data_IF_820340353880
#
_entry.id   IF_820340353880
#
_cell.length_a   1.000
_cell.length_b   1.000
_cell.length_c   1.000
_cell.angle_alpha   90.00
_cell.angle_beta   90.00
_cell.angle_gamma   90.00
#
_symmetry.space_group_name_H-M   'P 1'
#
loop_
_entity.id
_entity.type
_entity.pdbx_description
1 polymer ?
#
# COMPACT_ATOMS: atom_id res chain seq x y z
N UNK A 1 19.58 -22.29 1.44
CA UNK A 1 19.15 -23.37 2.24
C UNK A 1 17.79 -23.28 1.21
N UNK A 2 16.94 -24.01 0.65
CA UNK A 2 15.30 -23.81 0.46
C UNK A 2 14.59 -24.25 1.50
N UNK A 3 13.64 -23.79 2.01
CA UNK A 3 12.53 -23.89 3.37
C UNK A 3 11.59 -23.08 3.31
N UNK A 4 10.44 -23.50 3.80
CA UNK A 4 9.44 -22.66 3.67
C UNK A 4 9.20 -22.53 4.95
N UNK A 5 8.77 -20.88 4.70
CA UNK A 5 8.48 -20.26 6.42
C UNK A 5 6.94 -19.80 6.47
N UNK A 6 6.13 -20.23 7.31
CA UNK A 6 4.75 -20.58 7.35
C UNK A 6 4.18 -19.68 8.38
N UNK A 7 3.83 -18.50 8.32
CA UNK A 7 2.67 -17.88 9.31
C UNK A 7 1.36 -18.63 9.72
N UNK A 8 1.06 -19.41 10.94
CA UNK A 8 0.21 -19.87 11.38
C UNK A 8 -0.99 -19.38 11.89
N UNK A 9 -1.57 -19.98 13.04
CA UNK A 9 -1.94 -19.09 14.22
C UNK A 9 -1.72 -19.69 15.62
N UNK A 10 -1.77 -18.87 16.51
CA UNK A 10 -1.75 -19.53 17.78
C UNK A 10 -3.02 -20.35 18.20
N UNK A 11 -3.25 -21.22 18.84
CA UNK A 11 -4.63 -22.67 18.78
C UNK A 11 -4.44 -23.26 17.67
N UNK A 12 -4.02 -22.71 16.38
CA UNK A 12 -4.15 -24.22 15.24
C UNK A 12 -3.62 -25.29 15.66
N UNK A 13 -2.65 -25.94 16.96
CA UNK A 13 -2.56 -27.05 17.47
C UNK A 13 -3.53 -28.09 18.37
N UNK A 14 -4.02 -27.21 18.55
CA UNK A 14 -5.26 -27.52 19.26
C UNK A 14 -6.72 -27.67 18.59
N UNK A 15 -6.72 -27.83 17.23
CA UNK A 15 -7.68 -27.94 16.31
C UNK A 15 -8.85 -28.80 16.54
N UNK A 16 -10.06 -28.58 17.15
CA UNK A 16 -11.32 -29.61 17.15
C UNK A 16 -11.26 -30.00 18.85
N UNK A 17 -10.04 -29.39 19.25
CA UNK A 17 -9.98 -29.89 21.17
C UNK A 17 -10.53 -28.67 22.24
N UNK A 18 -10.94 -28.08 21.43
CA UNK A 18 -11.69 -26.96 22.15
C UNK A 18 -12.97 -26.19 21.47
N UNK A 19 -14.10 -25.74 21.83
CA UNK A 19 -15.14 -25.34 20.94
C UNK A 19 -14.38 -24.26 20.29
N UNK A 20 -14.14 -23.24 21.04
CA UNK A 20 -13.52 -22.02 20.00
C UNK A 20 -12.20 -22.41 18.70
N UNK A 21 -12.00 -23.71 18.95
CA UNK A 21 -10.62 -23.97 17.65
C UNK A 21 -11.50 -24.70 17.11
N UNK A 22 -12.54 -24.90 16.52
CA UNK A 22 -13.32 -25.80 16.22
C UNK A 22 -13.94 -25.25 14.45
N UNK A 23 -13.34 -23.57 14.24
CA UNK A 23 -13.56 -23.25 13.13
C UNK A 23 -12.86 -23.20 11.93
N UNK A 24 -12.99 -22.59 10.84
CA UNK A 24 -12.65 -22.55 9.37
C UNK A 24 -11.47 -21.87 9.45
N UNK A 25 -10.83 -20.96 10.17
CA UNK A 25 -9.58 -20.00 10.01
C UNK A 25 -8.64 -21.45 10.70
N UNK A 26 -9.02 -22.20 12.04
CA UNK A 26 -8.25 -23.33 12.36
C UNK A 26 -8.19 -24.46 11.80
N UNK A 27 -9.37 -24.78 10.76
CA UNK A 27 -9.23 -25.64 9.75
C UNK A 27 -8.94 -25.30 9.01
N UNK A 28 -8.50 -24.42 8.35
CA UNK A 28 -7.74 -24.06 7.39
C UNK A 28 -5.99 -24.10 7.72
N UNK A 29 -5.57 -23.40 8.62
CA UNK A 29 -4.60 -23.41 9.28
C UNK A 29 -3.78 -24.76 9.28
N UNK A 30 -5.02 -25.38 10.20
CA UNK A 30 -4.54 -26.90 10.37
C UNK A 30 -3.81 -27.64 9.26
N UNK A 31 -4.97 -27.73 8.29
CA UNK A 31 -4.56 -28.19 7.18
C UNK A 31 -3.49 -27.86 6.26
N UNK A 32 -3.02 -26.72 6.39
CA UNK A 32 -2.17 -25.95 6.01
C UNK A 32 -0.40 -26.49 6.26
N UNK A 33 -0.68 -26.34 7.96
CA UNK A 33 0.11 -26.84 8.46
C UNK A 33 0.48 -28.13 8.16
N UNK A 34 -0.30 -29.27 7.82
CA UNK A 34 -0.31 -30.55 7.67
C UNK A 34 -0.06 -31.01 6.10
N UNK A 35 -0.10 -30.44 5.23
CA UNK A 35 0.32 -30.00 3.91
C UNK A 35 1.96 -29.73 3.91
N UNK A 36 2.30 -28.79 4.80
CA UNK A 36 3.79 -28.20 4.67
C UNK A 36 4.36 -29.41 5.56
N UNK A 37 3.71 -29.89 7.36
CA UNK A 37 4.84 -31.40 7.12
C UNK A 37 4.89 -32.50 6.39
N UNK A 38 4.22 -32.56 5.86
CA UNK A 38 4.18 -33.66 4.67
C UNK A 38 4.68 -33.75 3.43
N UNK A 39 5.67 -32.24 3.47
CA UNK A 39 6.00 -31.71 1.96
C UNK A 39 7.32 -32.56 2.09
N UNK A 40 8.54 -32.57 1.33
CA UNK A 40 9.38 -32.82 0.80
C UNK A 40 10.70 -32.13 1.23
N UNK A 41 10.16 -30.79 1.56
CA UNK A 41 10.85 -29.67 1.51
C UNK A 41 10.93 -29.18 3.14
N UNK A 42 12.10 -28.74 3.59
CA UNK A 42 12.28 -28.26 4.82
C UNK A 42 11.79 -27.41 5.42
N UNK A 43 10.72 -26.88 6.49
CA UNK A 43 10.17 -26.19 6.96
C UNK A 43 9.91 -25.52 8.53
N UNK A 44 9.69 -24.20 8.48
CA UNK A 44 9.57 -23.72 9.74
C UNK A 44 8.32 -22.93 10.03
N UNK A 45 7.42 -23.47 10.81
CA UNK A 45 5.65 -23.37 11.38
C UNK A 45 5.57 -22.20 12.18
N UNK A 46 5.38 -21.13 12.34
CA UNK A 46 4.96 -20.32 13.65
C UNK A 46 3.51 -20.10 13.77
N UNK A 47 3.43 -20.21 15.05
CA UNK A 47 1.98 -19.67 15.63
C UNK A 47 2.13 -18.44 16.42
N UNK A 48 2.05 -17.55 15.50
CA UNK A 48 1.75 -16.02 16.56
C UNK A 48 0.34 -15.62 17.04
N UNK A 49 0.90 -15.18 18.23
CA UNK A 49 -0.25 -14.67 18.98
C UNK A 49 -0.90 -13.28 18.33
N UNK A 50 -1.99 -12.48 18.92
CA UNK A 50 -1.66 -10.80 18.28
C UNK A 50 -0.78 -10.71 18.32
N UNK A 51 -0.03 -10.02 16.59
CA UNK A 51 0.88 -8.96 16.37
C UNK A 51 0.57 -8.01 16.13
N UNK A 52 0.68 -6.93 17.55
CA UNK A 52 0.84 -5.56 17.76
C UNK A 52 1.60 -4.78 17.37
N UNK A 53 1.38 -3.40 16.67
CA UNK A 53 2.61 -2.67 16.19
C UNK A 53 1.68 -1.87 15.34
N UNK A 54 2.82 -0.82 14.44
CA UNK A 54 2.12 0.01 13.70
C UNK A 54 1.47 -0.73 12.12
N UNK A 55 0.73 -0.55 11.48
CA UNK A 55 -0.39 -1.27 10.60
C UNK A 55 -1.19 -2.76 11.42
N UNK A 56 -1.33 -2.54 12.59
CA UNK A 56 -2.43 -3.72 13.47
C UNK A 56 -3.67 -2.53 13.59
N UNK A 57 -4.73 -3.57 13.60
CA UNK A 57 -6.16 -3.22 13.61
C UNK A 57 -6.63 -3.41 15.05
N UNK A 58 -6.46 -3.95 15.47
CA UNK A 58 -6.86 -3.59 17.04
C UNK A 58 -6.30 -2.45 17.46
N UNK A 59 -5.62 -1.98 17.97
CA UNK A 59 -5.00 -0.79 18.51
C UNK A 59 -5.86 0.38 18.14
N UNK A 60 -5.93 0.76 16.52
CA UNK A 60 -6.76 1.28 16.00
C UNK A 60 -8.51 1.64 16.53
N UNK A 61 -8.67 0.59 16.68
CA UNK A 61 -10.42 0.06 17.23
C UNK A 61 -10.50 0.41 18.40
N UNK A 62 -9.48 0.52 19.03
CA UNK A 62 -9.53 0.85 20.65
C UNK A 62 -9.40 2.20 20.76
N UNK A 63 -8.50 2.91 19.85
CA UNK A 63 -8.26 4.55 20.30
C UNK A 63 -9.83 5.21 19.33
N UNK A 64 -10.13 4.26 18.49
CA UNK A 64 -11.57 4.91 17.66
C UNK A 64 -12.50 4.80 18.74
N UNK A 65 -12.90 3.41 19.37
CA UNK A 65 -13.83 3.76 20.46
C UNK A 65 -13.79 4.26 21.92
N UNK A 66 -12.48 4.70 21.79
CA UNK A 66 -12.00 5.69 23.06
C UNK A 66 -12.39 6.77 22.45
N UNK A 67 -12.14 7.22 20.97
CA UNK A 67 -12.70 8.69 20.72
C UNK A 67 -14.61 8.76 20.88
N UNK A 68 -14.77 7.73 20.55
CA UNK A 68 -16.77 7.18 20.49
C UNK A 68 -17.13 7.21 22.46
N UNK A 69 -16.02 7.34 23.49
CA UNK A 69 -16.94 7.08 24.52
C UNK A 69 -17.28 6.07 25.30
N UNK A 70 -16.84 4.94 23.78
CA UNK A 70 -18.05 3.68 24.27
C UNK A 70 -16.66 2.52 24.27
N UNK A 71 -16.41 1.71 24.28
CA UNK A 71 -15.56 0.52 23.98
C UNK A 71 -16.38 -1.17 24.50
N UNK A 72 -16.89 -1.40 23.03
CA UNK A 72 -17.31 -3.36 23.30
C UNK A 72 -16.46 -4.31 23.35
N UNK A 73 -16.60 -4.80 24.40
CA UNK A 73 -15.48 -5.93 24.95
C UNK A 73 -15.98 -7.32 24.98
N UNK A 74 -15.80 -8.27 24.17
CA UNK A 74 -16.40 -9.18 24.21
C UNK A 74 -15.94 -10.31 25.53
N UNK A 75 -16.79 -11.16 26.04
CA UNK A 75 -16.60 -11.74 27.15
C UNK A 75 -16.62 -10.52 28.44
N UNK A 76 -15.75 -10.78 29.28
CA UNK A 76 -14.99 -10.19 30.33
C UNK A 76 -14.00 -9.28 30.18
N UNK A 77 -13.14 -9.64 28.67
CA UNK A 77 -12.06 -8.85 28.37
C UNK A 77 -10.99 -9.28 29.45
N UNK A 78 -11.13 -10.45 30.33
CA UNK A 78 -10.35 -11.01 31.24
C UNK A 78 -9.19 -12.02 30.83
N UNK A 79 -9.43 -12.54 29.28
CA UNK A 79 -8.83 -13.95 29.17
C UNK A 79 -7.49 -13.27 28.55
N UNK A 80 -6.04 -14.31 29.37
CA UNK A 80 -4.87 -14.15 28.96
C UNK A 80 -4.80 -14.08 27.67
N UNK A 81 -3.77 -13.37 26.79
CA UNK A 81 -3.06 -13.67 25.56
C UNK A 81 -1.71 -13.00 25.74
N UNK A 82 -0.49 -13.33 24.97
CA UNK A 82 0.79 -12.72 24.63
C UNK A 82 1.05 -12.54 23.27
N UNK A 83 0.64 -11.19 23.30
CA UNK A 83 0.98 -10.01 21.98
C UNK A 83 2.42 -10.25 21.97
N UNK A 84 2.74 -10.04 20.69
CA UNK A 84 4.28 -9.50 20.07
C UNK A 84 4.65 -8.86 19.48
N UNK A 85 5.21 -8.09 19.35
CA UNK A 85 5.58 -6.65 18.38
C UNK A 85 5.82 -6.88 16.99
N UNK A 86 5.45 -6.74 16.08
CA UNK A 86 5.46 -6.56 14.93
C UNK A 86 6.70 -6.86 14.36
N UNK A 87 7.54 -5.78 14.96
CA UNK A 87 9.19 -6.21 14.69
C UNK A 87 10.16 -7.36 15.28
N UNK A 88 9.39 -7.88 16.39
CA UNK A 88 10.00 -9.18 16.55
C UNK A 88 9.07 -10.45 15.89
N UNK A 89 8.16 -10.35 15.39
CA UNK A 89 7.39 -11.36 14.83
C UNK A 89 8.45 -11.20 13.05
N UNK A 90 8.59 -10.11 12.53
CA UNK A 90 9.76 -9.89 11.32
C UNK A 90 10.60 -10.33 11.31
N UNK A 91 11.61 -9.76 12.97
CA UNK A 91 13.15 -10.94 12.82
C UNK A 91 12.94 -11.97 12.91
N UNK A 92 11.76 -12.79 13.78
CA UNK A 92 11.30 -14.31 13.56
C UNK A 92 11.61 -14.55 12.02
N UNK A 93 10.39 -14.13 11.26
CA UNK A 93 10.04 -14.71 10.02
C UNK A 93 11.61 -14.46 9.16
N UNK A 94 12.40 -13.71 9.33
CA UNK A 94 13.68 -13.18 8.31
C UNK A 94 15.02 -14.33 9.08
N UNK A 95 15.23 -14.12 10.48
CA UNK A 95 15.64 -15.27 10.86
C UNK A 95 15.40 -16.59 10.12
N UNK A 96 14.08 -17.16 10.01
CA UNK A 96 13.48 -18.66 9.57
C UNK A 96 14.12 -18.50 8.28
N UNK A 97 13.80 -17.16 7.72
CA UNK A 97 13.93 -16.94 5.93
C UNK A 97 15.68 -17.79 5.79
N UNK A 98 16.64 -16.87 6.75
CA UNK A 98 18.03 -16.56 6.20
C UNK A 98 18.80 -18.14 6.71
N UNK A 99 18.02 -19.03 7.14
CA UNK A 99 18.62 -20.37 7.87
C UNK A 99 18.94 -20.83 9.12
N UNK A 100 18.57 -19.78 10.07
CA UNK A 100 18.61 -19.56 11.81
C UNK A 100 17.49 -20.45 12.11
N UNK A 101 17.56 -21.30 13.09
CA UNK A 101 16.54 -22.40 13.92
C UNK A 101 16.76 -24.07 13.18
N UNK A 102 15.95 -24.72 13.87
CA UNK A 102 15.72 -25.82 13.56
C UNK A 102 14.42 -25.96 11.88
N UNK A 103 15.34 -26.62 11.54
CA UNK A 103 14.27 -27.61 9.87
C UNK A 103 13.54 -28.55 10.81
N UNK A 104 12.10 -28.45 10.07
CA UNK A 104 10.90 -29.13 10.55
C UNK A 104 10.30 -28.86 11.91
N UNK A 105 10.50 -27.46 12.32
CA UNK A 105 10.19 -27.13 13.59
C UNK A 105 8.95 -26.24 13.64
N UNK A 106 8.31 -26.51 14.53
CA UNK A 106 6.82 -25.57 15.01
C UNK A 106 7.52 -24.45 15.91
N UNK A 107 7.66 -22.68 15.94
CA UNK A 107 7.84 -21.86 17.10
C UNK A 107 6.59 -21.82 17.36
N UNK A 108 6.29 -20.80 18.60
CA UNK A 108 5.31 -20.62 19.11
C UNK A 108 5.72 -18.69 19.04
N UNK A 109 5.04 -17.92 18.52
CA UNK A 109 5.25 -16.14 18.40
C UNK A 109 4.78 -15.85 19.31
N UNK A 110 4.85 -15.51 20.76
CA UNK A 110 4.46 -14.51 22.13
C UNK A 110 5.48 -13.95 22.38
N UNK A 111 4.47 -12.95 23.08
CA UNK A 111 5.45 -12.01 23.86
C UNK A 111 5.93 -12.37 25.29
N UNK A 112 6.62 -11.13 25.39
CA UNK A 112 7.51 -11.16 26.95
C UNK A 112 6.59 -11.09 28.47
N UNK A 113 5.18 -10.69 28.03
CA UNK A 113 4.01 -10.17 28.50
C UNK A 113 2.79 -11.22 28.75
N UNK A 114 1.73 -11.62 29.79
CA UNK A 114 0.77 -11.98 29.35
C UNK A 114 -0.02 -10.88 29.81
N UNK A 115 -0.97 -10.69 29.05
CA UNK A 115 -2.12 -8.81 29.18
C UNK A 115 -3.37 -9.64 28.84
N UNK A 116 -4.59 -8.90 29.52
CA UNK A 116 -5.90 -9.42 28.75
C UNK A 116 -6.02 -8.24 28.14
N UNK A 117 -7.34 -7.96 27.50
CA UNK A 117 -7.92 -6.73 26.58
C UNK A 117 -8.23 -5.54 27.49
N UNK A 118 -8.84 -6.26 29.09
CA UNK A 118 -8.64 -4.81 29.72
C UNK A 118 -6.92 -3.84 30.16
N UNK A 119 -6.11 -4.94 30.17
CA UNK A 119 -5.09 -4.47 30.42
C UNK A 119 -4.53 -3.81 29.33
N UNK A 120 -4.88 -4.24 27.52
CA UNK A 120 -4.59 -3.92 26.67
C UNK A 120 -5.48 -2.13 26.13
N UNK A 121 -6.46 -2.01 27.16
CA UNK A 121 -7.25 -0.92 26.94
C UNK A 121 -6.78 0.32 27.65
N UNK A 122 -6.21 0.13 28.84
CA UNK A 122 -5.60 0.54 30.21
C UNK A 122 -3.95 1.21 29.33
N UNK A 123 -3.29 0.04 29.18
CA UNK A 123 -2.23 0.57 28.23
C UNK A 123 -2.21 1.60 26.72
N UNK A 124 -2.96 1.36 26.23
CA UNK A 124 -3.27 2.28 24.95
C UNK A 124 -3.44 3.92 25.22
N UNK A 125 -4.69 3.68 26.28
CA UNK A 125 -5.41 4.99 26.94
C UNK A 125 -3.69 5.51 27.94
N UNK A 126 -3.28 5.02 28.67
CA UNK A 126 -2.15 5.60 29.23
C UNK A 126 -1.26 5.81 28.04
N UNK A 127 -0.86 5.70 27.21
CA UNK A 127 -0.23 5.90 26.00
C UNK A 127 -0.10 7.03 25.36
N UNK A 128 -1.66 6.87 24.87
CA UNK A 128 -2.53 8.67 24.50
C UNK A 128 -1.54 9.43 25.41
N UNK A 129 -2.72 9.05 26.58
CA UNK A 129 -1.91 10.46 27.55
C UNK A 129 -1.00 10.81 27.67
N UNK A 130 0.45 10.14 27.72
CA UNK A 130 1.77 10.00 27.87
C UNK A 130 1.99 11.19 26.54
N UNK A 131 1.42 11.09 25.38
CA UNK A 131 1.44 11.93 23.98
C UNK A 131 0.93 13.32 24.64
N UNK A 132 0.32 13.26 25.73
CA UNK A 132 -0.02 15.06 25.86
C UNK A 132 -1.70 14.86 25.80
N UNK A 133 -2.24 14.36 25.02
CA UNK A 133 -4.39 14.01 24.72
C UNK A 133 -4.84 13.92 25.92
N UNK A 134 -5.53 14.89 26.22
CA UNK A 134 -6.45 14.72 27.31
C UNK A 134 -7.98 13.26 26.87
N UNK A 135 -8.30 12.53 27.53
CA UNK A 135 -9.05 11.41 27.49
C UNK A 135 -9.43 10.91 28.94
N UNK A 136 -10.93 11.07 28.69
CA UNK A 136 -11.67 10.37 29.38
C UNK A 136 -11.72 9.03 29.56
N UNK A 137 -12.15 8.14 30.75
CA UNK A 137 -12.30 6.71 31.04
C UNK A 137 -13.49 6.61 30.15
N UNK A 138 -13.94 5.88 28.68
CA UNK A 138 -15.09 5.60 28.35
C UNK A 138 -15.55 4.27 29.43
N UNK A 139 -16.84 4.53 28.65
CA UNK A 139 -17.68 3.21 29.10
C UNK A 139 -17.61 1.70 28.64
N UNK A 140 -17.44 0.80 29.42
CA UNK A 140 -17.09 -0.27 28.46
C UNK A 140 -18.73 -1.06 28.76
N UNK A 141 -19.10 -1.85 27.21
CA UNK A 141 -20.10 -2.48 26.88
C UNK A 141 -19.27 -3.60 26.91
N UNK A 142 -19.82 -4.95 27.98
CA UNK A 142 -19.63 -6.36 28.13
C UNK A 142 -20.48 -6.89 27.41
N UNK A 143 -20.18 -7.87 25.87
CA UNK A 143 -21.05 -8.63 25.36
C UNK A 143 -20.43 -9.66 25.12
N UNK A 144 -21.64 -10.84 25.22
CA UNK A 144 -21.25 -12.49 25.39
C UNK A 144 -20.42 -12.79 23.99
N UNK A 145 -19.93 -13.54 24.00
CA UNK A 145 -19.03 -14.16 22.52
C UNK A 145 -20.26 -14.39 21.46
N UNK A 146 -21.29 -15.03 21.71
CA UNK A 146 -22.40 -15.44 20.64
C UNK A 146 -22.77 -14.72 20.01
N UNK A 147 -22.96 -13.53 20.73
CA UNK A 147 -23.41 -11.78 20.27
C UNK A 147 -22.42 -10.56 19.87
N UNK A 148 -21.36 -11.27 20.17
CA UNK A 148 -19.91 -10.34 19.45
C UNK A 148 -19.81 -10.13 18.38
N UNK A 149 -19.96 -10.77 17.37
CA UNK A 149 -19.91 -10.70 16.04
C UNK A 149 -20.68 -9.73 15.78
N UNK A 150 -21.71 -9.24 15.72
CA UNK A 150 -22.70 -8.04 15.17
C UNK A 150 -22.13 -6.94 15.83
N UNK A 151 -22.23 -6.96 17.13
CA UNK A 151 -21.75 -5.32 17.96
C UNK A 151 -20.58 -5.32 17.86
N UNK A 152 -19.84 -6.43 17.46
CA UNK A 152 -18.09 -5.55 16.92
C UNK A 152 -17.84 -5.39 15.41
N UNK A 153 -18.58 -6.04 14.69
CA UNK A 153 -18.87 -5.80 13.33
C UNK A 153 -17.43 -6.89 12.71
N UNK A 154 -17.49 -7.79 13.70
CA UNK A 154 -16.36 -8.88 13.03
C UNK A 154 -17.45 -10.34 12.68
N UNK A 155 -15.98 -11.36 11.80
CA UNK A 155 -16.92 -12.64 11.75
C UNK A 155 -16.95 -13.26 13.11
N UNK A 156 -17.57 -14.65 13.20
CA UNK A 156 -17.49 -15.34 14.30
C UNK A 156 -16.32 -15.90 14.46
N UNK A 157 -15.51 -16.02 13.50
CA UNK A 157 -14.20 -16.83 13.51
C UNK A 157 -13.00 -16.03 14.53
N UNK A 158 -12.94 -14.61 14.19
CA UNK A 158 -12.33 -13.51 14.80
C UNK A 158 -12.89 -13.80 16.36
N UNK A 159 -13.90 -13.92 16.41
CA UNK A 159 -14.77 -13.89 18.19
C UNK A 159 -14.19 -15.15 19.12
N UNK A 160 -14.50 -15.99 18.22
CA UNK A 160 -13.43 -17.23 18.75
C UNK A 160 -12.17 -17.52 18.61
N UNK A 161 -11.07 -16.57 17.78
CA UNK A 161 -10.03 -16.66 17.92
C UNK A 161 -9.58 -15.66 19.29
N UNK A 162 -10.43 -14.70 19.76
CA UNK A 162 -10.49 -14.40 21.42
C UNK A 162 -10.42 -14.96 22.08
N UNK A 163 -11.21 -16.08 22.01
CA UNK A 163 -10.97 -17.19 23.28
C UNK A 163 -9.85 -17.95 23.32
N UNK A 164 -9.03 -17.61 22.80
CA UNK A 164 -7.76 -18.58 22.71
C UNK A 164 -6.81 -17.98 23.96
N UNK A 165 -6.72 -18.63 24.89
CA UNK A 165 -5.88 -18.65 26.07
C UNK A 165 -4.46 -19.51 26.15
N UNK A 166 -4.28 -19.63 25.47
CA UNK A 166 -2.89 -20.22 25.96
C UNK A 166 -1.79 -19.52 25.78
N UNK A 167 -1.10 -19.73 26.63
CA UNK A 167 0.17 -19.48 27.58
C UNK A 167 1.48 -20.10 26.55
N UNK A 168 2.26 -19.71 26.42
CA UNK A 168 3.63 -20.32 25.96
C UNK A 168 5.10 -19.40 26.39
N UNK A 169 5.94 -20.32 26.51
CA UNK A 169 7.47 -19.99 26.89
C UNK A 169 7.70 -18.93 25.93
N UNK A 170 8.30 -17.91 26.28
CA UNK A 170 8.51 -16.56 24.86
C UNK A 170 9.72 -16.88 24.65
N UNK A 171 10.64 -17.56 25.38
CA UNK A 171 12.43 -17.86 25.11
C UNK A 171 12.49 -18.59 24.53
N UNK A 172 11.57 -19.94 24.61
CA UNK A 172 12.16 -20.67 23.28
C UNK A 172 12.43 -20.37 21.96
N UNK A 173 11.57 -19.67 21.45
CA UNK A 173 11.86 -19.29 19.88
C UNK A 173 12.53 -18.16 19.54
N UNK A 174 12.70 -17.30 20.42
CA UNK A 174 13.47 -15.96 20.64
C UNK A 174 15.21 -16.58 20.87
N UNK A 175 15.44 -17.48 21.64
CA UNK A 175 16.78 -18.05 21.80
C UNK A 175 17.13 -18.90 20.71
N UNK A 176 16.42 -19.27 20.06
CA UNK A 176 16.43 -20.59 18.72
C UNK A 176 16.66 -19.79 17.96
N UNK A 177 16.06 -18.64 17.98
CA UNK A 177 16.42 -17.67 16.04
C UNK A 177 17.09 -16.14 16.86
N UNK A 178 18.01 -16.44 17.63
CA UNK A 178 18.25 -15.06 18.09
C UNK A 178 18.20 -13.74 18.34
N UNK A 179 16.93 -13.30 18.47
CA UNK A 179 16.27 -11.87 18.74
C UNK A 179 15.83 -11.97 19.92
N UNK A 180 16.02 -10.47 20.21
CA UNK A 180 15.06 -10.02 21.83
C UNK A 180 13.67 -9.75 21.75
N UNK A 181 12.78 -10.53 22.69
CA UNK A 181 11.59 -9.73 22.46
C UNK A 181 11.88 -8.04 23.29
N UNK A 182 10.76 -7.19 22.58
CA UNK A 182 10.77 -6.19 22.83
C UNK A 182 9.46 -6.01 23.75
N UNK A 183 9.53 -5.20 24.98
CA UNK A 183 8.39 -4.97 25.76
C UNK A 183 6.80 -4.36 25.01
N UNK A 184 5.94 -4.99 25.58
CA UNK A 184 4.81 -5.12 24.37
C UNK A 184 3.78 -3.55 24.34
N UNK A 185 4.56 -2.37 25.84
CA UNK A 185 4.33 -1.18 25.86
C UNK A 185 5.16 -0.22 24.84
N UNK A 186 6.18 -0.76 24.07
CA UNK A 186 7.00 -0.27 22.98
C UNK A 186 5.82 -0.39 21.71
N UNK A 187 5.67 -1.92 21.59
CA UNK A 187 4.29 -1.92 20.24
C UNK A 187 3.44 -0.77 20.58
N UNK A 188 2.86 -0.66 22.06
CA UNK A 188 1.58 -0.08 22.36
C UNK A 188 1.67 1.21 21.61
N UNK A 189 3.01 1.83 22.18
CA UNK A 189 3.54 3.42 21.65
C UNK A 189 3.43 3.49 20.38
N UNK A 190 4.30 2.87 19.67
CA UNK A 190 4.40 2.67 18.21
C UNK A 190 3.15 2.69 17.74
N UNK A 191 2.13 1.78 17.70
CA UNK A 191 0.67 1.80 17.48
C UNK A 191 -0.09 2.94 17.31
N UNK A 192 0.19 3.23 18.51
CA UNK A 192 -0.53 4.70 18.89
C UNK A 192 -0.37 5.89 18.25
N UNK A 193 1.64 6.20 17.88
CA UNK A 193 1.79 6.73 16.88
C UNK A 193 1.29 7.00 15.68
N UNK A 194 1.19 5.21 15.29
CA UNK A 194 0.93 5.45 13.59
C UNK A 194 -0.22 5.37 13.63
N UNK A 195 -0.66 5.35 14.55
CA UNK A 195 -2.63 5.47 14.07
C UNK A 195 -3.22 6.92 14.33
N UNK A 196 -2.66 7.74 15.21
CA UNK A 196 -2.72 9.73 15.37
C UNK A 196 -1.26 10.12 14.84
N UNK A 197 -0.97 9.44 13.66
CA UNK A 197 0.32 10.24 12.74
C UNK A 197 1.02 11.07 13.97
N UNK A 198 1.30 10.95 14.38
CA UNK A 198 1.97 11.87 15.29
C UNK A 198 3.72 11.92 15.27
N UNK A 199 4.19 10.91 14.96
CA UNK A 199 5.58 11.01 14.38
C UNK A 199 5.74 11.16 12.11
N UNK A 200 4.48 11.00 11.46
CA UNK A 200 4.79 11.48 10.35
C UNK A 200 4.50 12.83 10.08
N UNK A 201 5.40 13.56 8.96
CA UNK A 201 5.26 14.71 8.86
C UNK A 201 4.18 15.19 8.31
N UNK A 202 3.59 16.43 8.74
CA UNK A 202 2.16 16.79 7.75
C UNK A 202 2.10 17.13 6.45
N UNK A 203 3.00 16.15 5.77
CA UNK A 203 2.46 16.76 4.17
C UNK A 203 1.28 15.60 3.22
N UNK A 204 0.96 16.66 2.78
CA UNK A 204 -0.04 15.99 1.75
C UNK A 204 0.48 14.88 0.79
N UNK A 205 -0.03 13.72 0.73
CA UNK A 205 0.18 12.84 0.32
C UNK A 205 -0.51 13.02 -0.89
N UNK A 206 0.47 12.39 -2.36
CA UNK A 206 -0.16 12.67 -3.88
C UNK A 206 0.14 11.12 -4.51
N UNK A 207 -0.70 10.81 -5.29
CA UNK A 207 -0.56 9.67 -6.22
C UNK A 207 0.21 10.47 -8.00
N UNK A 208 1.51 9.64 -8.21
CA UNK A 208 1.67 10.49 -9.19
C UNK A 208 1.76 9.46 -10.31
N UNK A 209 1.02 9.47 -11.52
CA UNK A 209 1.03 8.45 -12.58
C UNK A 209 1.97 8.62 -13.46
N UNK A 210 3.42 7.43 -13.14
CA UNK A 210 4.54 7.62 -13.84
C UNK A 210 4.67 5.77 -14.77
N UNK A 211 5.17 6.99 -16.05
CA UNK A 211 4.85 6.17 -17.18
C UNK A 211 6.60 5.87 -17.53
N UNK A 212 7.66 6.60 -16.98
CA UNK A 212 9.20 6.70 -17.53
C UNK A 212 9.15 7.52 -18.18
N UNK A 213 8.06 8.10 -18.73
CA UNK A 213 8.69 9.71 -19.75
C UNK A 213 8.81 10.63 -19.11
N UNK A 214 9.72 11.44 -19.85
CA UNK A 214 10.30 12.63 -19.37
C UNK A 214 8.88 13.75 -18.67
N UNK A 215 7.76 13.61 -18.74
CA UNK A 215 6.31 14.44 -18.55
C UNK A 215 6.41 13.94 -16.99
N UNK A 216 5.95 12.58 -17.32
CA UNK A 216 5.45 11.74 -16.10
C UNK A 216 6.75 11.82 -14.93
N UNK A 217 8.10 11.36 -15.31
CA UNK A 217 9.08 11.36 -14.27
C UNK A 217 9.62 13.74 -13.60
N UNK A 218 9.37 14.23 -14.43
CA UNK A 218 9.19 15.45 -14.01
C UNK A 218 7.89 16.10 -12.99
N UNK A 219 7.09 15.40 -13.37
CA UNK A 219 6.01 15.22 -12.40
C UNK A 219 6.40 14.66 -11.26
N UNK A 220 6.82 13.48 -11.20
CA UNK A 220 6.71 12.78 -10.12
C UNK A 220 8.26 14.09 -9.07
N UNK A 221 9.54 14.38 -9.63
CA UNK A 221 10.62 15.44 -9.00
C UNK A 221 9.69 16.66 -8.45
N UNK A 222 8.74 17.22 -9.65
CA UNK A 222 7.84 18.12 -8.87
C UNK A 222 7.17 18.10 -7.79
N UNK A 223 6.40 17.24 -7.65
CA UNK A 223 5.50 16.70 -6.46
C UNK A 223 6.59 16.71 -5.16
N UNK A 224 8.15 16.18 -5.19
CA UNK A 224 8.56 15.85 -4.23
C UNK A 224 9.41 17.06 -3.74
N UNK A 225 9.87 18.19 -4.40
CA UNK A 225 10.06 19.58 -4.49
C UNK A 225 9.07 20.06 -3.81
N UNK A 226 7.80 20.23 -3.75
CA UNK A 226 6.64 20.96 -3.03
C UNK A 226 6.67 20.06 -1.60
N UNK A 227 7.11 19.09 -1.45
CA UNK A 227 7.33 17.97 -0.25
C UNK A 227 5.90 17.49 -0.36
N UNK A 228 5.23 16.86 -0.78
CA UNK A 228 4.47 16.01 -0.99
C UNK A 228 5.16 14.77 -0.55
N UNK A 229 4.16 13.50 0.41
CA UNK A 229 4.62 12.15 0.20
C UNK A 229 3.90 11.58 -0.73
N UNK A 230 5.11 10.60 -1.61
CA UNK A 230 4.36 10.42 -2.55
C UNK A 230 4.47 9.05 -2.92
N UNK A 231 3.31 8.53 -3.78
CA UNK A 231 3.63 7.08 -4.43
C UNK A 231 3.30 7.52 -5.40
N UNK A 232 3.76 6.43 -6.08
CA UNK A 232 3.44 6.27 -8.02
C UNK A 232 2.68 5.14 -8.73
N UNK A 233 1.90 5.26 -9.66
CA UNK A 233 1.27 4.63 -10.24
C UNK A 233 1.48 4.80 -12.12
N UNK A 234 2.01 3.29 -12.27
CA UNK A 234 2.59 2.53 -13.53
C UNK A 234 1.40 2.18 -14.43
N UNK A 235 0.66 2.09 -15.40
CA UNK A 235 -0.25 1.56 -15.74
C UNK A 235 0.13 0.59 -17.24
N UNK A 236 0.06 -0.97 -16.66
CA UNK A 236 0.14 -1.83 -17.95
C UNK A 236 -0.50 -2.26 -18.71
N UNK A 237 -1.05 -1.68 -20.19
CA UNK A 237 -1.80 -2.12 -20.60
C UNK A 237 -0.85 -2.65 -22.23
N UNK A 238 -2.07 -3.54 -23.20
CA UNK A 238 -1.43 -3.99 -24.28
C UNK A 238 0.14 -3.31 -25.07
N UNK A 239 0.80 -3.86 -25.07
CA UNK A 239 2.38 -3.73 -25.90
C UNK A 239 2.64 -2.60 -25.59
N UNK A 240 2.27 -2.07 -23.99
CA UNK A 240 3.30 -0.92 -23.55
C UNK A 240 4.76 -1.48 -23.53
N UNK A 241 5.48 -0.13 -24.24
CA UNK A 241 7.19 -0.84 -24.33
C UNK A 241 7.83 -1.24 -22.96
N UNK A 242 8.42 -2.32 -22.64
CA UNK A 242 8.72 -3.00 -21.81
C UNK A 242 9.85 -2.04 -21.02
N UNK A 243 10.72 -0.90 -21.73
CA UNK A 243 11.52 -0.17 -21.35
C UNK A 243 10.82 1.15 -20.38
N UNK A 244 9.72 1.33 -20.71
CA UNK A 244 9.11 2.06 -19.68
C UNK A 244 8.89 1.65 -18.91
N UNK A 245 8.48 0.62 -18.60
CA UNK A 245 8.43 -0.24 -16.95
C UNK A 245 9.40 -0.49 -16.36
N UNK A 246 10.49 -0.67 -16.97
CA UNK A 246 11.69 -0.66 -16.12
C UNK A 246 12.10 0.36 -15.74
N UNK A 247 12.34 1.18 -16.77
CA UNK A 247 12.53 2.78 -16.32
C UNK A 247 11.53 3.70 -15.38
N UNK A 248 10.10 3.33 -15.23
CA UNK A 248 9.70 3.49 -14.03
C UNK A 248 9.98 3.01 -12.82
N UNK A 249 10.26 1.42 -12.95
CA UNK A 249 10.33 0.92 -11.47
C UNK A 249 12.20 1.53 -11.03
N UNK A 250 12.89 1.61 -11.92
CA UNK A 250 13.99 2.29 -11.73
C UNK A 250 14.44 3.81 -11.02
N UNK A 251 13.39 4.73 -11.55
CA UNK A 251 13.01 5.59 -11.00
C UNK A 251 12.18 6.33 -9.90
N UNK A 252 11.36 5.26 -9.34
CA UNK A 252 10.39 5.18 -8.22
C UNK A 252 11.86 4.48 -7.43
N UNK A 253 12.41 3.78 -7.65
CA UNK A 253 13.39 3.14 -6.46
C UNK A 253 14.33 4.38 -6.41
N UNK A 254 15.31 5.30 -7.16
CA UNK A 254 16.19 6.33 -7.31
C UNK A 254 15.31 7.45 -6.24
N UNK A 255 14.01 7.66 -6.48
CA UNK A 255 13.03 8.71 -5.49
C UNK A 255 12.97 7.89 -3.87
N UNK A 256 13.39 6.75 -3.87
CA UNK A 256 12.08 6.59 -2.54
C UNK A 256 10.79 6.67 -2.53
N UNK A 257 10.38 6.18 -3.25
CA UNK A 257 8.63 6.75 -3.89
C UNK A 257 8.08 4.99 -3.56
N UNK A 258 6.88 4.50 -3.75
CA UNK A 258 6.64 3.72 -3.57
C UNK A 258 5.92 3.86 -4.81
N UNK A 259 5.72 2.31 -5.81
CA UNK A 259 5.35 2.03 -7.05
C UNK A 259 4.33 1.22 -7.09
N UNK A 260 3.04 1.29 -7.76
CA UNK A 260 1.69 0.25 -7.54
C UNK A 260 2.42 0.28 -9.04
N UNK A 261 1.85 -0.99 -9.62
CA UNK A 261 1.94 -1.41 -11.10
C UNK A 261 0.19 -2.29 -11.46
N UNK A 262 -0.48 -1.62 -12.40
CA UNK A 262 -1.76 -2.28 -13.07
C UNK A 262 -1.63 -2.74 -13.76
N UNK A 263 -1.69 -3.86 -13.90
CA UNK A 263 -2.31 -4.59 -15.78
C UNK A 263 -3.35 -4.56 -15.86
N UNK A 264 -3.61 -3.70 -17.05
CA UNK A 264 -4.69 -3.25 -17.41
C UNK A 264 -4.35 -4.13 -19.16
N UNK A 265 -4.18 -4.78 -19.50
CA UNK A 265 -3.51 -5.93 -20.50
C UNK A 265 -4.65 -5.50 -21.59
N UNK A 266 -6.14 -5.29 -21.16
CA UNK A 266 -7.28 -5.57 -22.15
C UNK A 266 -7.02 -3.79 -23.02
N UNK A 267 -6.73 -3.16 -22.66
CA UNK A 267 -6.75 -1.41 -22.77
C UNK A 267 -5.70 -1.83 -23.79
N UNK A 268 -5.99 -1.36 -25.30
CA UNK A 268 -4.94 -1.54 -26.61
C UNK A 268 -5.59 0.14 -27.50
N UNK A 269 -4.30 0.49 -28.28
CA UNK A 269 -4.22 1.18 -28.60
C UNK A 269 -5.14 1.08 -29.95
N UNK A 270 -5.75 2.37 -30.58
CA UNK A 270 -6.71 2.36 -31.61
C UNK A 270 -6.34 1.47 -32.94
N UNK A 271 -4.75 1.38 -33.20
CA UNK A 271 -4.06 0.43 -34.11
C UNK A 271 -4.60 -0.80 -33.71
N UNK A 272 -4.21 -1.38 -32.98
CA UNK A 272 -3.96 -2.94 -32.38
C UNK A 272 -5.87 -3.35 -31.89
N UNK A 273 -6.58 -2.64 -31.38
CA UNK A 273 -8.23 -2.67 -31.57
C UNK A 273 -8.57 -3.15 -33.08
N UNK A 274 -8.11 -2.34 -34.05
CA UNK A 274 -8.55 -2.81 -35.70
C UNK A 274 -7.59 -3.92 -36.30
N UNK A 275 -6.59 -3.83 -35.73
CA UNK A 275 -5.67 -5.47 -36.17
C UNK A 275 -6.20 -6.71 -35.62
N UNK A 276 -6.77 -6.51 -34.32
CA UNK A 276 -8.00 -8.32 -33.57
C UNK A 276 -9.18 -7.95 -34.28
N UNK A 277 -9.82 -6.81 -34.83
CA UNK A 277 -10.77 -7.60 -35.80
C UNK A 277 -11.90 -6.21 -34.86
N UNK A 278 -11.55 -5.63 -34.02
CA UNK A 278 -12.59 -4.45 -33.09
C UNK A 278 -13.55 -4.06 -34.19
N UNK A 279 -15.09 -3.75 -34.35
CA UNK A 279 -15.99 -2.79 -34.01
C UNK A 279 -15.64 -1.59 -34.13
N UNK A 280 -14.07 -0.95 -34.66
CA UNK A 280 -14.16 0.33 -33.55
C UNK A 280 -14.27 1.51 -34.72
N UNK A 281 -15.73 2.20 -35.13
CA UNK A 281 -16.14 2.79 -36.09
C UNK A 281 -15.16 4.63 -35.13
N UNK A 282 -15.20 4.34 -34.26
CA UNK A 282 -14.45 5.98 -33.46
C UNK A 282 -13.04 5.87 -33.88
N UNK A 283 -11.91 4.60 -33.90
CA UNK A 283 -11.07 4.24 -34.37
C UNK A 283 -10.60 5.18 -35.60
N UNK A 284 -11.17 4.88 -36.54
CA UNK A 284 -10.78 4.93 -37.64
C UNK A 284 -10.42 6.95 -37.91
N UNK A 285 -10.92 7.62 -37.33
CA UNK A 285 -10.87 9.14 -37.13
C UNK A 285 -9.62 9.59 -35.78
N UNK A 286 -9.06 8.54 -35.08
CA UNK A 286 -8.05 8.88 -34.15
C UNK A 286 -6.72 8.62 -34.20
N UNK A 287 -5.88 8.71 -33.57
CA UNK A 287 -4.71 8.70 -33.92
C UNK A 287 -4.13 7.21 -33.32
N UNK A 288 -3.41 6.90 -34.30
CA UNK A 288 -3.22 5.09 -34.04
C UNK A 288 -2.41 5.19 -33.01
N UNK A 289 -2.22 5.49 -32.05
CA UNK A 289 -1.53 5.49 -30.73
C UNK A 289 -2.33 5.56 -29.95
N UNK A 290 -3.72 6.51 -30.08
CA UNK A 290 -4.34 6.78 -28.84
C UNK A 290 -5.03 5.36 -28.34
N UNK A 291 -5.07 5.36 -27.08
CA UNK A 291 -5.93 4.38 -26.18
C UNK A 291 -7.13 4.70 -25.97
N UNK A 292 -8.37 4.18 -26.52
CA UNK A 292 -9.44 5.35 -26.33
C UNK A 292 -10.03 5.23 -24.60
N UNK A 293 -10.71 6.52 -24.34
CA UNK A 293 -11.38 6.27 -22.66
C UNK A 293 -9.88 6.13 -21.96
N UNK A 294 -8.88 6.87 -22.77
CA UNK A 294 -7.39 6.78 -21.77
C UNK A 294 -7.51 7.25 -20.39
N UNK A 295 -7.47 8.47 -20.35
CA UNK A 295 -8.06 9.47 -19.33
C UNK A 295 -8.52 9.11 -18.04
N UNK A 296 -9.79 8.77 -18.57
CA UNK A 296 -10.97 8.31 -17.52
C UNK A 296 -11.02 7.11 -16.63
N UNK A 297 -10.10 6.18 -17.97
CA UNK A 297 -10.20 4.94 -17.00
C UNK A 297 -8.67 4.69 -16.23
N UNK A 298 -7.37 5.93 -16.89
CA UNK A 298 -6.50 5.88 -16.13
C UNK A 298 -6.30 6.54 -14.36
N UNK A 299 -7.01 7.60 -15.11
CA UNK A 299 -7.67 8.18 -13.37
C UNK A 299 -8.49 7.73 -12.48
N UNK A 300 -9.32 6.94 -12.80
CA UNK A 300 -10.45 6.15 -12.66
C UNK A 300 -9.66 4.45 -11.14
N UNK A 301 -8.77 4.10 -12.16
CA UNK A 301 -7.85 3.08 -11.21
C UNK A 301 -7.23 4.38 -10.27
N UNK A 302 -6.29 5.51 -10.48
CA UNK A 302 -5.60 6.32 -9.78
C UNK A 302 -6.47 6.93 -8.91
N UNK A 303 -7.85 7.16 -8.98
CA UNK A 303 -8.83 7.72 -7.90
C UNK A 303 -9.23 6.16 -6.68
N UNK A 304 -9.32 5.25 -7.31
CA UNK A 304 -9.06 3.91 -6.84
C UNK A 304 -7.84 3.79 -5.35
N UNK A 305 -6.83 3.93 -5.76
CA UNK A 305 -5.64 3.84 -5.16
C UNK A 305 -4.95 5.05 -4.40
N UNK A 306 -5.40 6.13 -4.74
CA UNK A 306 -5.48 7.56 -4.10
C UNK A 306 -6.31 7.72 -2.95
N UNK A 307 -8.00 6.66 -2.88
CA UNK A 307 -8.98 6.56 -1.73
C UNK A 307 -7.87 5.40 -0.68
N UNK A 308 -7.48 5.10 -1.25
CA UNK A 308 -6.76 3.23 -0.47
C UNK A 308 -5.72 3.80 0.23
N UNK A 309 -4.81 4.69 -0.04
CA UNK A 309 -3.59 5.50 0.09
C UNK A 309 -3.56 6.91 0.94
N UNK A 310 -4.70 7.25 1.22
CA UNK A 310 -4.82 8.73 1.71
C UNK A 310 -4.50 9.68 0.61
N UNK A 311 -3.95 9.50 -0.07
CA UNK A 311 -3.72 10.78 -1.01
C UNK A 311 -5.01 11.62 -1.70
N UNK A 312 -4.62 13.07 -1.39
CA UNK A 312 -5.40 14.08 -1.87
C UNK A 312 -5.19 14.76 -2.65
N UNK A 313 -4.64 14.30 -3.63
CA UNK A 313 -3.91 14.70 -4.76
C UNK A 313 -3.56 12.99 -5.83
N UNK A 314 -4.04 13.36 -7.08
CA UNK A 314 -3.56 12.98 -7.60
C UNK A 314 -2.93 13.45 -9.20
N UNK A 315 -1.49 13.44 -9.47
CA UNK A 315 -0.74 14.63 -10.45
C UNK A 315 -0.49 13.55 -11.62
N UNK A 316 -0.52 14.29 -13.14
CA UNK A 316 -0.84 13.69 -13.92
C UNK A 316 0.08 14.55 -14.98
N UNK A 317 1.08 14.09 -15.89
CA UNK A 317 2.06 15.44 -16.45
C UNK A 317 1.35 15.77 -17.94
N UNK A 318 0.01 16.02 -17.71
CA UNK A 318 -0.44 16.57 -19.22
C UNK A 318 0.03 17.89 -19.93
N UNK A 319 0.26 18.65 -20.89
CA UNK A 319 1.00 18.96 -21.78
C UNK A 319 -0.46 20.24 -22.17
N UNK A 320 -0.29 21.30 -22.25
CA UNK A 320 -0.74 22.70 -23.15
C UNK A 320 -0.90 21.87 -24.67
N UNK A 321 -0.32 21.39 -25.48
CA UNK A 321 -0.32 20.73 -26.87
C UNK A 321 -1.48 19.61 -26.78
N UNK A 322 -1.24 18.77 -25.27
CA UNK A 322 -2.43 17.49 -25.34
C UNK A 322 -3.85 17.96 -25.62
N UNK A 323 -4.02 19.08 -25.34
CA UNK A 323 -5.65 19.72 -25.17
C UNK A 323 -6.05 19.72 -26.71
N UNK A 324 -5.16 20.18 -27.26
CA UNK A 324 -5.62 20.39 -28.56
C UNK A 324 -5.26 18.93 -29.30
N UNK A 325 -4.61 18.15 -28.94
CA UNK A 325 -4.77 16.75 -29.67
C UNK A 325 -5.85 15.57 -29.35
N UNK A 326 -6.51 15.85 -27.68
CA UNK A 326 -7.21 14.93 -27.28
C UNK A 326 -8.32 15.49 -26.56
N UNK A 327 -9.85 15.57 -27.08
CA UNK A 327 -10.31 15.71 -26.10
C UNK A 327 -10.73 15.28 -24.27
N UNK A 328 -10.16 13.93 -23.93
CA UNK A 328 -10.14 13.98 -22.86
C UNK A 328 -8.75 14.19 -22.05
N UNK A 329 -7.79 15.50 -22.71
CA UNK A 329 -7.38 15.68 -21.99
C UNK A 329 -7.07 17.32 -21.62
N UNK A 330 -8.30 18.05 -21.83
CA UNK A 330 -8.62 19.52 -21.69
C UNK A 330 -8.62 19.56 -20.32
N UNK A 331 -8.71 20.81 -19.47
CA UNK A 331 -9.13 21.53 -18.31
C UNK A 331 -10.69 21.05 -17.94
N UNK A 332 -11.40 21.57 -18.37
CA UNK A 332 -12.61 21.21 -18.10
C UNK A 332 -13.16 19.56 -17.70
N UNK A 333 -12.76 18.90 -19.01
CA UNK A 333 -12.62 17.37 -18.86
C UNK A 333 -12.68 16.95 -17.36
N UNK A 334 -10.81 17.44 -17.61
CA UNK A 334 -10.52 17.21 -15.56
C UNK A 334 -11.18 17.14 -14.31
N UNK A 335 -11.93 18.74 -14.41
CA UNK A 335 -12.47 19.36 -13.70
C UNK A 335 -13.79 18.27 -13.58
N UNK A 336 -14.63 17.96 -14.54
CA UNK A 336 -15.75 17.35 -14.05
C UNK A 336 -15.38 15.65 -13.53
N UNK A 337 -13.97 15.24 -14.26
CA UNK A 337 -13.77 13.85 -13.78
C UNK A 337 -13.22 14.25 -12.62
N UNK A 338 -12.68 15.43 -11.40
CA UNK A 338 -12.61 15.56 -10.23
C UNK A 338 -13.66 15.25 -9.44
N UNK A 339 -14.82 15.81 -9.97
CA UNK A 339 -16.43 15.94 -9.26
C UNK A 339 -16.81 14.74 -9.27
N UNK A 340 -16.26 13.46 -10.36
CA UNK A 340 -17.03 12.44 -10.42
C UNK A 340 -16.50 11.49 -9.69
N UNK A 341 -15.08 11.66 -9.49
CA UNK A 341 -14.43 10.67 -8.18
C UNK A 341 -14.50 11.61 -7.01
N UNK A 342 -14.84 12.79 -6.59
CA UNK A 342 -15.21 12.99 -5.09
C UNK A 342 -16.54 12.67 -4.84
N UNK A 343 -17.35 12.68 -5.83
CA UNK A 343 -19.22 12.18 -5.22
C UNK A 343 -18.49 10.52 -5.04
N UNK A 344 -17.69 9.79 -5.53
CA UNK A 344 -17.89 8.11 -5.23
C UNK A 344 -16.95 7.97 -4.22
N UNK A 345 -16.36 8.84 -3.72
CA UNK A 345 -15.39 8.41 -2.34
C UNK A 345 -16.24 7.93 -1.09
N UNK A 346 -16.26 7.33 -0.47
CA UNK A 346 -16.90 6.99 1.06
C UNK A 346 -15.89 6.74 2.20
N UNK A 347 -14.95 6.07 1.83
CA UNK A 347 -13.57 5.65 3.72
C UNK A 347 -12.33 7.04 3.58
N UNK A 348 -13.01 8.08 2.20
CA UNK A 348 -11.91 9.67 2.95
C UNK A 348 -12.68 10.06 3.73
N UNK A 349 -12.73 10.21 4.91
CA UNK A 349 -13.39 11.22 5.92
C UNK A 349 -13.65 12.70 5.83
N UNK A 350 -14.33 12.82 5.41
CA UNK A 350 -14.77 14.18 4.38
C UNK A 350 -13.51 15.05 3.93
N UNK A 351 -12.85 14.58 3.15
CA UNK A 351 -11.62 15.11 2.53
C UNK A 351 -12.02 14.79 0.92
N UNK A 352 -11.00 15.53 -0.10
CA UNK A 352 -11.19 15.24 -1.38
C UNK A 352 -9.95 15.45 -1.96
N UNK A 353 -10.26 14.50 -3.10
CA UNK A 353 -8.95 14.11 -4.58
C UNK A 353 -9.22 15.57 -5.08
N UNK A 354 -8.30 15.66 -5.60
CA UNK A 354 -8.44 17.08 -5.94
C UNK A 354 -7.16 16.56 -7.27
N UNK A 355 -7.43 16.60 -8.32
CA UNK A 355 -6.55 16.65 -10.02
C UNK A 355 -6.01 17.96 -10.13
N UNK A 356 -4.18 17.07 -10.38
CA UNK A 356 -3.32 18.45 -10.51
C UNK A 356 -2.63 18.35 -11.61
N UNK A 357 -2.61 19.08 -12.53
CA UNK A 357 -1.77 19.02 -13.87
C UNK A 357 -1.05 20.16 -14.05
N UNK A 358 0.34 19.66 -13.12
CA UNK A 358 1.25 21.10 -12.80
C UNK A 358 1.90 21.28 -14.65
N UNK A 359 1.57 21.08 -15.47
CA UNK A 359 1.86 21.36 -16.97
C UNK A 359 1.07 21.76 -18.10
N UNK A 360 -0.02 21.98 -17.46
CA UNK A 360 -1.22 22.37 -18.20
C UNK A 360 -0.93 23.58 -18.89
N UNK A 361 -0.23 24.36 -18.88
CA UNK A 361 0.26 26.03 -19.34
C UNK A 361 2.03 25.58 -20.02
N UNK A 362 2.43 24.77 -20.20
CA UNK A 362 3.44 24.25 -20.41
C UNK A 362 3.83 23.65 -21.53
N UNK A 363 4.70 24.40 -22.85
CA UNK A 363 5.21 23.34 -23.83
C UNK A 363 6.16 22.35 -23.38
N UNK A 364 6.43 21.63 -24.25
CA UNK A 364 7.71 20.45 -24.15
C UNK A 364 8.88 20.72 -23.46
N UNK A 365 9.34 21.96 -24.41
CA UNK A 365 10.76 22.80 -23.77
C UNK A 365 10.75 23.03 -21.95
N UNK A 366 9.21 23.58 -21.72
CA UNK A 366 9.39 24.45 -20.50
C UNK A 366 9.49 23.04 -19.31
N UNK A 367 8.76 21.64 -19.69
CA UNK A 367 9.08 20.90 -19.14
C UNK A 367 10.35 20.08 -18.81
N UNK A 368 10.99 20.21 -19.92
CA UNK A 368 12.59 19.71 -19.72
C UNK A 368 13.16 20.84 -19.45
N UNK A 369 13.28 22.16 -19.47
CA UNK A 369 13.90 23.21 -18.82
C UNK A 369 13.70 22.97 -16.93
N UNK A 370 12.39 23.10 -16.62
CA UNK A 370 11.57 22.60 -15.15
C UNK A 370 12.81 21.34 -15.05
N UNK A 371 12.86 20.09 -15.94
CA UNK A 371 13.50 19.11 -15.34
C UNK A 371 14.60 18.97 -14.97
N UNK A 372 15.49 19.84 -15.59
CA UNK A 372 16.69 20.60 -15.51
C UNK A 372 16.51 21.63 -14.17
N UNK A 373 15.76 22.13 -13.71
CA UNK A 373 15.68 22.53 -12.71
C UNK A 373 15.68 21.89 -11.44
N UNK A 374 15.02 20.53 -11.32
CA UNK A 374 14.61 19.92 -10.42
C UNK A 374 15.81 18.65 -10.53
N UNK A 375 16.98 18.52 -11.02
CA UNK A 375 17.86 17.60 -11.00
C UNK A 375 17.35 16.74 -12.06
N UNK A 376 16.19 16.27 -12.29
CA UNK A 376 15.79 14.90 -12.61
C UNK A 376 16.84 14.54 -14.11
N UNK A 377 17.14 13.21 -13.53
CA UNK A 377 18.31 12.46 -14.53
C UNK A 377 17.69 12.30 -15.93
N UNK A 378 17.44 12.98 -16.54
CA UNK A 378 17.03 13.19 -18.03
C UNK A 378 17.07 11.82 -18.78
N UNK A 379 18.30 11.70 -18.64
CA UNK A 379 19.25 10.26 -19.23
C UNK A 379 18.91 8.97 -18.76
N UNK A 380 18.16 9.15 -17.94
CA UNK A 380 16.99 7.66 -17.68
C UNK A 380 16.02 7.53 -18.25
N UNK A 381 15.59 8.74 -18.06
CA UNK A 381 13.59 8.70 -18.77
C UNK A 381 13.72 8.20 -20.52
N UNK A 382 12.68 7.38 -20.60
CA UNK A 382 12.18 7.00 -21.84
C UNK A 382 10.90 7.77 -22.69
N UNK A 383 11.55 8.46 -23.57
CA UNK A 383 10.23 8.54 -24.20
C UNK A 383 10.11 8.14 -25.63
N UNK A 384 10.69 7.29 -25.61
CA UNK A 384 10.87 6.20 -27.48
C UNK A 384 9.50 5.48 -27.28
N UNK A 385 8.88 5.37 -28.30
CA UNK A 385 7.97 4.68 -28.64
C UNK A 385 8.16 3.38 -28.78
N UNK A 386 9.07 2.59 -29.30
CA UNK A 386 9.66 1.43 -29.29
C UNK A 386 11.12 1.34 -27.99
N UNK A 387 10.96 -0.51 -27.78
CA UNK A 387 12.09 -0.92 -27.05
C UNK A 387 12.95 -1.41 -28.06
N UNK A 388 14.20 -0.95 -27.00
CA UNK A 388 15.94 -1.21 -27.89
C UNK A 388 16.78 -1.00 -26.00
N UNK A 389 18.24 -0.73 -26.43
CA UNK A 389 19.02 -0.55 -25.55
C UNK A 389 19.24 1.04 -25.42
N UNK A 390 19.01 2.01 -26.32
CA UNK A 390 18.91 3.35 -26.36
C UNK A 390 17.57 4.04 -27.10
N UNK A 391 17.16 5.18 -27.22
CA UNK A 391 15.94 5.61 -27.75
C UNK A 391 16.32 5.85 -29.39
N UNK A 392 15.60 5.36 -30.37
CA UNK A 392 15.69 5.00 -31.54
C UNK A 392 15.92 6.56 -32.17
N UNK A 393 15.96 7.66 -32.11
CA UNK A 393 15.98 9.18 -32.65
C UNK A 393 15.33 9.16 -33.86
N UNK A 394 14.69 8.47 -34.06
CA UNK A 394 13.90 8.72 -35.56
C UNK A 394 12.24 8.43 -35.26
N UNK A 395 11.99 8.26 -34.12
CA UNK A 395 10.58 8.31 -34.01
C UNK A 395 10.10 9.65 -33.95
N UNK A 396 8.48 10.02 -33.66
CA UNK A 396 7.51 11.25 -33.50
C UNK A 396 8.45 11.82 -31.94
N UNK A 397 8.30 11.06 -31.21
CA UNK A 397 8.61 11.68 -29.41
C UNK A 397 10.00 11.22 -29.59
N UNK A 398 10.76 11.10 -29.71
CA UNK A 398 12.26 11.13 -29.88
C UNK A 398 12.70 12.61 -30.07
N UNK A 399 12.15 12.94 -31.89
CA UNK A 399 12.48 13.70 -32.26
C UNK A 399 11.80 15.51 -31.99
N UNK A 400 10.63 15.20 -31.29
CA UNK A 400 10.20 16.45 -30.43
C UNK A 400 11.01 16.58 -29.21
N UNK A 401 11.18 15.40 -28.47
CA UNK A 401 12.42 15.72 -27.80
C UNK A 401 13.33 16.04 -27.35
N UNK A 402 14.01 15.58 -28.55
CA UNK A 402 15.86 16.40 -28.82
C UNK A 402 15.30 17.68 -29.43
N UNK A 403 14.26 18.05 -30.26
CA UNK A 403 14.15 19.40 -30.76
C UNK A 403 14.06 20.43 -29.32
N UNK A 404 12.84 19.87 -28.16
CA UNK A 404 12.66 20.61 -27.10
C UNK A 404 14.05 20.57 -25.72
N UNK A 405 14.80 19.66 -25.88
CA UNK A 405 15.98 19.98 -25.30
C UNK A 405 17.20 20.78 -25.50
N UNK A 406 16.82 20.48 -26.81
CA UNK A 406 17.80 21.81 -27.54
C UNK A 406 17.36 23.23 -27.17
N UNK A 407 15.93 23.05 -27.41
CA UNK A 407 15.18 24.92 -26.75
C UNK A 407 15.51 25.07 -25.71
N UNK A 408 15.36 24.13 -24.70
CA UNK A 408 15.36 24.20 -23.18
C UNK A 408 16.86 25.11 -22.41
N UNK A 409 18.02 24.02 -23.49
CA UNK A 409 19.60 24.08 -23.20
C UNK A 409 19.74 25.60 -23.96
N UNK A 410 18.77 25.80 -24.46
CA UNK A 410 19.32 27.14 -25.51
C UNK A 410 18.53 28.32 -24.53
N UNK A 411 17.66 28.30 -23.58
CA UNK A 411 17.21 29.32 -22.75
C UNK A 411 17.80 29.37 -21.29
N UNK A 412 18.43 28.13 -21.02
CA UNK A 412 19.26 28.04 -19.86
C UNK A 412 20.49 28.33 -19.89
N UNK A 413 20.95 28.97 -20.98
CA UNK A 413 22.47 29.31 -21.56
C UNK A 413 22.52 31.16 -22.04
N UNK A 414 21.73 31.69 -20.82
CA UNK A 414 21.90 33.17 -20.13
C UNK A 414 22.61 33.45 -18.90
#
# INVERSE_FOLDING_TARGET
LQRIVYPSGLGTGVYNEYEWSSNMYFRSKSKAENIIKTSKVPFVIFRPSYILGPGDELIPDIIDQIGEDLIIVAGKGDIPSQPIYVQDAVKAFLAAAEGRGENNQIYYLVGSQIITMLDLIDLVMKKIRELGFRISYPRIKYVPFDEAHEELDLCQEMVDVMRCDLIKDEKITSEKLDYTLTPIEVAIEDAVKDRMNIDKPDKKRALVLLSGGIDSVTALYWAKDRGYDVITLSIDYYLRPEREKIVSHELAQLTNSELEEVSLSFLMEAFDLRLKGYPSPSAINTPESFVPFRNLIFYSVAAYYAEAYDCEVIIGGHLNPDFHKFDDATPEYFESLEEIINTSLQGFEGKKINITLPFENMEKSDVIELALKLDVPIEKTWSCSSDGDKPCGECSSCVEFEKALKVARNNLKV
#
